data_IF_995188754197
#
_entry.id   IF_995188754197
#
_cell.length_a   1.000
_cell.length_b   1.000
_cell.length_c   1.000
_cell.angle_alpha   90.00
_cell.angle_beta   90.00
_cell.angle_gamma   90.00
#
_symmetry.space_group_name_H-M   'P 1'
#
loop_
_entity.id
_entity.type
_entity.pdbx_description
1 polymer ?
#
# COMPACT_ATOMS: atom_id res chain seq x y z
N UNK A 1 -44.81 -18.88 8.41
CA UNK A 1 -43.83 -18.08 7.14
C UNK A 1 -42.54 -17.93 7.48
N UNK A 2 -42.47 -17.04 9.14
CA UNK A 2 -41.29 -16.30 9.23
C UNK A 2 -40.03 -17.27 9.30
N UNK A 3 -40.28 -18.39 9.89
CA UNK A 3 -39.18 -19.32 10.18
C UNK A 3 -38.30 -19.83 9.08
N UNK A 4 -39.07 -20.06 7.93
CA UNK A 4 -38.51 -20.24 6.60
C UNK A 4 -37.81 -19.35 5.80
N UNK A 5 -38.07 -18.23 6.07
CA UNK A 5 -37.30 -16.97 5.14
C UNK A 5 -35.92 -16.56 6.21
N UNK A 6 -36.14 -16.98 7.59
CA UNK A 6 -35.20 -17.34 8.49
C UNK A 6 -33.83 -18.13 7.93
N UNK A 7 -34.30 -19.02 7.47
CA UNK A 7 -33.18 -20.20 6.81
C UNK A 7 -32.61 -19.98 5.63
N UNK A 8 -33.52 -19.32 4.78
CA UNK A 8 -33.05 -19.13 3.21
C UNK A 8 -32.35 -17.53 3.83
N UNK A 9 -32.14 -16.77 4.52
CA UNK A 9 -31.64 -15.65 4.51
C UNK A 9 -30.76 -15.63 5.15
N UNK A 10 -30.42 -16.35 6.13
CA UNK A 10 -29.16 -16.43 7.02
C UNK A 10 -28.18 -17.00 6.73
N UNK A 11 -28.29 -17.63 5.88
CA UNK A 11 -26.37 -17.89 4.83
C UNK A 11 -26.24 -16.86 4.26
N UNK A 12 -26.77 -16.22 3.73
CA UNK A 12 -26.77 -14.87 2.89
C UNK A 12 -26.17 -13.82 3.52
N UNK A 13 -26.77 -13.38 4.63
CA UNK A 13 -26.84 -12.23 5.87
C UNK A 13 -25.54 -12.89 6.38
N UNK A 14 -25.24 -13.61 6.56
CA UNK A 14 -23.85 -14.42 7.42
C UNK A 14 -22.61 -14.42 6.62
N UNK A 15 -22.56 -14.54 5.09
CA UNK A 15 -21.78 -14.53 4.26
C UNK A 15 -21.23 -12.82 4.36
N UNK A 16 -22.97 -12.11 3.80
CA UNK A 16 -22.46 -10.83 3.22
C UNK A 16 -21.40 -9.91 5.50
N UNK A 17 -21.88 -10.14 6.32
CA UNK A 17 -21.18 -10.38 7.78
C UNK A 17 -20.26 -10.60 7.56
N UNK A 18 -19.67 -11.68 6.71
CA UNK A 18 -17.76 -12.04 6.63
C UNK A 18 -17.35 -11.60 6.23
N UNK A 19 -18.24 -10.98 4.80
CA UNK A 19 -16.89 -10.15 3.76
C UNK A 19 -17.01 -8.79 3.78
N UNK A 20 -17.78 -8.29 4.82
CA UNK A 20 -17.96 -6.63 5.66
C UNK A 20 -17.13 -6.78 6.38
N UNK A 21 -16.65 -7.94 7.64
CA UNK A 21 -15.76 -7.87 8.36
C UNK A 21 -14.08 -7.21 7.52
N UNK A 22 -14.48 -8.55 6.46
CA UNK A 22 -13.22 -9.08 5.73
C UNK A 22 -12.57 -6.97 4.89
N UNK A 23 -13.66 -6.72 4.60
CA UNK A 23 -13.24 -5.09 3.80
C UNK A 23 -12.60 -4.05 4.83
N UNK A 24 -13.80 -4.08 5.80
CA UNK A 24 -12.95 -3.65 6.83
C UNK A 24 -11.58 -3.50 7.57
N UNK A 25 -11.48 -4.61 8.02
CA UNK A 25 -10.04 -5.36 8.00
C UNK A 25 -8.82 -4.67 7.43
N UNK A 26 -9.68 -4.65 6.02
CA UNK A 26 -8.34 -4.87 4.81
C UNK A 26 -8.10 -2.83 4.33
N UNK A 27 -9.21 -2.16 4.68
CA UNK A 27 -9.18 -0.88 4.57
C UNK A 27 -8.54 -0.11 5.74
N UNK A 28 -8.54 -0.85 7.41
CA UNK A 28 -7.77 -0.57 8.50
C UNK A 28 -6.50 -0.97 8.14
N UNK A 29 -5.96 -1.95 7.11
CA UNK A 29 -4.80 -2.66 6.80
C UNK A 29 -4.07 -1.30 6.06
N UNK A 30 -4.49 -1.25 4.50
CA UNK A 30 -4.25 0.02 4.03
C UNK A 30 -4.09 1.09 4.53
N UNK A 31 -4.85 1.64 5.21
CA UNK A 31 -4.38 2.60 5.89
C UNK A 31 -3.49 3.44 6.62
N UNK A 32 -2.94 2.11 7.71
CA UNK A 32 -2.17 1.97 8.85
C UNK A 32 -0.83 1.40 7.72
N UNK A 33 -0.32 1.02 7.11
CA UNK A 33 0.42 0.49 5.89
C UNK A 33 1.06 1.21 5.38
N UNK A 34 0.29 3.01 4.96
CA UNK A 34 0.45 3.95 4.20
C UNK A 34 1.38 4.66 5.35
N UNK A 35 1.27 4.59 6.71
CA UNK A 35 1.73 5.35 7.85
C UNK A 35 3.35 5.08 7.52
N UNK A 36 3.88 3.72 6.84
CA UNK A 36 5.14 3.67 6.93
C UNK A 36 5.89 4.74 5.94
N UNK A 37 5.12 4.80 4.89
CA UNK A 37 5.74 5.60 3.84
C UNK A 37 5.92 7.16 4.01
N UNK A 38 5.26 7.36 5.20
CA UNK A 38 6.02 8.77 6.07
C UNK A 38 6.76 8.89 7.16
N UNK A 39 7.47 7.93 6.93
CA UNK A 39 8.49 7.27 8.30
C UNK A 39 9.91 8.11 7.97
N UNK A 40 10.01 8.05 6.71
CA UNK A 40 11.18 8.90 6.35
C UNK A 40 11.57 10.43 6.23
N UNK A 41 12.18 11.41 7.07
CA UNK A 41 12.55 12.98 6.87
C UNK A 41 13.68 12.93 6.08
N UNK A 42 13.35 14.04 5.44
CA UNK A 42 15.08 14.56 5.33
C UNK A 42 15.67 15.69 6.16
N UNK A 43 16.62 15.47 6.24
CA UNK A 43 17.32 16.70 6.87
C UNK A 43 18.70 17.34 6.23
N UNK A 44 17.49 19.02 6.12
CA UNK A 44 18.08 19.34 4.77
C UNK A 44 19.52 20.31 5.21
N UNK A 45 20.00 20.43 6.40
CA UNK A 45 20.95 21.01 6.57
C UNK A 45 22.35 19.87 6.01
N UNK A 46 22.03 18.79 6.94
CA UNK A 46 23.19 17.71 6.70
C UNK A 46 22.68 17.02 5.56
N UNK A 47 22.13 17.10 4.99
CA UNK A 47 21.74 16.16 3.48
C UNK A 47 21.81 14.92 3.75
N UNK A 48 21.42 14.19 4.85
CA UNK A 48 21.03 13.02 5.31
C UNK A 48 19.35 12.71 5.23
N UNK A 49 19.09 11.49 5.47
CA UNK A 49 18.14 10.83 5.94
C UNK A 49 17.78 10.77 7.42
N UNK A 50 16.91 10.81 7.92
CA UNK A 50 16.31 11.19 9.62
C UNK A 50 15.40 10.24 9.27
N UNK A 51 14.87 8.98 10.14
CA UNK A 51 13.48 8.59 10.47
C UNK A 51 12.95 9.25 11.98
N UNK A 52 11.47 9.61 11.25
CA UNK A 52 10.45 9.40 12.55
C UNK A 52 10.46 8.68 13.13
N UNK A 53 10.91 8.78 14.74
CA UNK A 53 10.95 7.28 15.77
C UNK A 53 9.52 7.36 16.37
N UNK A 54 8.75 8.64 16.61
CA UNK A 54 7.54 8.49 16.97
C UNK A 54 6.48 7.74 15.85
N UNK A 55 6.97 8.25 14.78
CA UNK A 55 5.41 7.61 13.85
C UNK A 55 5.82 5.82 13.28
N UNK A 56 7.28 6.07 13.59
CA UNK A 56 7.65 4.71 13.39
C UNK A 56 7.16 3.58 14.02
N UNK A 57 7.01 4.09 15.43
CA UNK A 57 6.74 3.17 16.80
C UNK A 57 5.28 3.21 16.47
N UNK A 58 4.87 4.34 16.19
CA UNK A 58 2.85 4.37 16.51
C UNK A 58 2.58 2.84 15.16
N UNK A 59 3.32 3.39 14.04
CA UNK A 59 2.77 2.72 12.80
C UNK A 59 3.42 0.47 12.97
N UNK A 60 4.28 0.82 13.66
CA UNK A 60 4.54 -0.62 14.27
C UNK A 60 3.58 -0.91 15.15
N UNK A 61 3.09 -0.82 16.18
CA UNK A 61 2.20 -1.02 17.22
C UNK A 61 0.43 -1.18 16.42
N UNK A 62 0.54 -0.11 15.91
CA UNK A 62 -0.85 0.03 14.81
C UNK A 62 -0.98 -1.58 13.61
N UNK A 63 0.11 -1.93 13.45
CA UNK A 63 0.32 -2.83 12.53
C UNK A 63 -0.11 -4.48 13.17
N UNK A 64 0.98 -4.43 14.24
CA UNK A 64 0.65 -5.71 15.41
C UNK A 64 0.00 -5.55 15.45
N UNK A 65 -1.14 -4.92 16.03
CA UNK A 65 -2.53 -4.95 16.37
C UNK A 65 -3.25 -5.53 14.89
N UNK A 66 -3.17 -5.18 13.74
CA UNK A 66 -3.94 -5.40 12.75
C UNK A 66 -3.29 -6.78 11.96
N UNK A 67 -2.36 -7.24 12.34
CA UNK A 67 -2.01 -8.81 12.07
C UNK A 67 -2.65 -9.81 13.17
N UNK A 68 -2.76 -9.14 14.47
CA UNK A 68 -3.18 -9.91 15.06
C UNK A 68 -4.98 -10.10 14.94
N UNK A 69 -5.50 -9.10 14.59
CA UNK A 69 -7.07 -9.37 13.57
C UNK A 69 -6.74 -10.24 12.76
N UNK A 70 -6.16 -10.09 11.86
CA UNK A 70 -6.13 -10.40 10.67
C UNK A 70 -5.61 -12.69 10.98
N UNK A 71 -5.16 -12.88 12.14
CA UNK A 71 -4.69 -14.23 12.58
C UNK A 71 -5.95 -14.58 12.68
N UNK A 72 -6.60 -13.59 13.83
CA UNK A 72 -8.11 -14.10 14.27
C UNK A 72 -9.07 -14.76 13.33
N UNK A 73 -8.86 -13.63 11.96
CA UNK A 73 -9.95 -14.00 11.12
C UNK A 73 -9.69 -15.22 10.05
N UNK A 74 -8.34 -15.14 9.97
CA UNK A 74 -8.21 -17.22 9.69
C UNK A 74 -8.06 -17.83 10.14
N UNK A 75 -8.12 -17.56 11.55
CA UNK A 75 -8.46 -18.82 12.14
C UNK A 75 -10.02 -19.19 12.28
N UNK A 76 -10.77 -18.28 12.37
CA UNK A 76 -11.84 -17.94 12.28
C UNK A 76 -12.64 -18.99 11.06
N UNK A 77 -11.92 -18.46 9.81
CA UNK A 77 -11.97 -18.70 8.13
C UNK A 77 -11.89 -20.75 7.89
N UNK A 78 -10.37 -20.91 8.93
CA UNK A 78 -10.06 -22.22 9.00
C UNK A 78 -11.48 -23.17 9.54
N UNK A 79 -11.94 -22.87 10.95
CA UNK A 79 -12.57 -23.49 11.51
C UNK A 79 -14.49 -23.78 10.92
N UNK A 80 -14.42 -22.59 10.70
CA UNK A 80 -15.40 -22.29 9.46
C UNK A 80 -15.81 -23.38 8.54
N UNK A 81 -14.55 -23.29 7.83
CA UNK A 81 -14.25 -24.54 6.76
C UNK A 81 -14.53 -26.15 6.96
N UNK A 82 -13.98 -26.09 8.70
CA UNK A 82 -13.77 -27.72 9.06
C UNK A 82 -15.41 -28.64 9.52
N UNK A 83 -15.77 -26.92 10.07
CA UNK A 83 -17.57 -27.30 10.28
C UNK A 83 -18.47 -27.37 9.27
N UNK A 84 -18.12 -26.77 8.60
CA UNK A 84 -19.11 -26.78 6.81
C UNK A 84 -19.11 -28.00 6.14
N UNK A 85 -17.84 -28.48 5.96
CA UNK A 85 -17.31 -29.72 5.50
C UNK A 85 -17.69 -29.25 3.80
N UNK A 86 -17.11 -30.59 2.83
CA UNK A 86 -18.03 -29.49 1.51
C UNK A 86 -18.94 -29.37 0.73
N UNK A 87 -19.98 -29.18 1.13
CA UNK A 87 -21.42 -28.84 1.37
C UNK A 87 -21.08 -28.91 -0.52
N UNK A 88 -21.11 -30.10 -1.27
CA UNK A 88 -21.90 -30.43 -2.98
C UNK A 88 -22.87 -29.63 -2.97
N UNK A 89 -23.18 -28.80 -3.46
CA UNK A 89 -24.43 -28.02 -4.13
C UNK A 89 -24.58 -28.73 -5.88
N UNK A 90 -25.35 -29.88 -5.31
CA UNK A 90 -25.40 -30.81 -6.97
C UNK A 90 -26.40 -30.68 -8.00
N UNK A 91 -26.15 -28.77 -7.83
CA UNK A 91 -26.89 -27.93 -8.97
C UNK A 91 -26.02 -26.45 -9.28
N UNK A 92 -24.85 -27.08 -10.01
CA UNK A 92 -24.19 -25.82 -10.14
C UNK A 92 -24.27 -25.66 -12.17
N UNK A 93 -25.12 -24.76 -11.69
CA UNK A 93 -25.72 -23.76 -13.21
C UNK A 93 -24.06 -23.48 -14.18
N UNK A 94 -24.83 -23.64 -15.32
CA UNK A 94 -23.12 -23.07 -16.42
C UNK A 94 -22.72 -22.36 -16.76
N UNK A 95 -21.89 -22.03 -16.00
CA UNK A 95 -20.38 -21.57 -16.38
C UNK A 95 -19.93 -21.63 -17.71
N UNK A 96 -19.57 -20.87 -18.52
CA UNK A 96 -18.76 -21.05 -20.25
C UNK A 96 -17.19 -21.22 -19.69
N UNK A 97 -16.72 -22.48 -18.65
CA UNK A 97 -15.31 -22.31 -18.14
C UNK A 97 -14.85 -23.83 -19.25
N UNK A 98 -13.58 -23.79 -19.95
CA UNK A 98 -13.35 -25.04 -20.38
C UNK A 98 -12.70 -26.62 -19.54
N UNK A 99 -13.20 -27.39 -19.87
CA UNK A 99 -13.63 -28.40 -19.11
C UNK A 99 -12.38 -28.85 -18.60
N UNK A 100 -11.06 -28.75 -18.94
CA UNK A 100 -9.89 -28.96 -18.22
C UNK A 100 -9.66 -28.47 -17.26
N UNK A 101 -9.84 -27.05 -16.79
CA UNK A 101 -9.65 -26.35 -16.01
C UNK A 101 -10.87 -26.58 -14.54
N UNK A 102 -11.56 -26.73 -15.59
CA UNK A 102 -13.26 -27.20 -14.00
C UNK A 102 -12.42 -28.62 -13.29
N UNK A 103 -12.03 -29.14 -14.30
CA UNK A 103 -11.41 -30.88 -13.35
C UNK A 103 -9.96 -30.17 -12.42
N UNK A 104 -9.27 -29.33 -13.01
CA UNK A 104 -7.88 -28.73 -12.00
C UNK A 104 -8.55 -28.10 -10.71
N UNK A 105 -9.71 -27.17 -10.73
CA UNK A 105 -10.10 -26.16 -9.84
C UNK A 105 -10.47 -27.87 -8.61
N UNK A 106 -11.56 -28.68 -9.17
CA UNK A 106 -12.14 -29.85 -8.66
C UNK A 106 -10.72 -30.57 -7.82
N UNK A 107 -9.80 -30.92 -8.60
CA UNK A 107 -8.93 -32.07 -7.72
C UNK A 107 -7.88 -30.77 -6.94
N UNK A 108 -7.61 -29.38 -7.41
CA UNK A 108 -6.91 -29.11 -5.90
C UNK A 108 -7.73 -28.30 -5.18
N UNK A 109 -9.03 -27.88 -4.83
CA UNK A 109 -10.18 -28.07 -3.66
C UNK A 109 -10.32 -29.37 -3.11
N UNK A 110 -10.30 -30.75 -3.24
CA UNK A 110 -10.61 -31.41 -2.70
C UNK A 110 -8.96 -32.29 -2.36
N UNK A 111 -7.77 -31.68 -2.83
CA UNK A 111 -6.80 -32.27 -2.25
C UNK A 111 -5.74 -31.64 -1.57
N UNK A 112 -6.01 -29.88 -1.64
CA UNK A 112 -5.23 -29.32 -0.89
C UNK A 112 -6.04 -28.27 -1.13
N UNK A 113 -6.81 -27.45 -0.26
CA UNK A 113 -7.90 -26.69 -0.24
C UNK A 113 -7.64 -24.84 0.07
N UNK A 114 -6.45 -24.95 0.55
CA UNK A 114 -5.02 -23.97 0.30
C UNK A 114 -4.58 -23.49 -0.52
N UNK A 115 -4.58 -24.40 -0.88
CA UNK A 115 -3.73 -23.77 -2.50
C UNK A 115 -5.09 -23.14 -3.07
N UNK A 116 -6.09 -22.70 -3.08
CA UNK A 116 -7.28 -22.19 -3.66
C UNK A 116 -6.34 -20.39 -3.99
N UNK A 117 -6.64 -20.52 -5.24
CA UNK A 117 -6.15 -18.64 -6.15
C UNK A 117 -6.54 -17.54 -4.50
N UNK A 118 -8.01 -17.99 -4.08
CA UNK A 118 -8.23 -16.93 -3.09
C UNK A 118 -7.56 -17.11 -1.80
N UNK A 119 -7.35 -17.99 -1.39
CA UNK A 119 -6.67 -17.80 -0.32
C UNK A 119 -5.53 -17.29 -0.41
N UNK A 120 -4.22 -18.27 -1.55
CA UNK A 120 -3.19 -17.54 -1.99
C UNK A 120 -3.22 -16.05 -2.09
N UNK A 121 -4.04 -15.31 -3.19
CA UNK A 121 -4.09 -13.99 -3.00
C UNK A 121 -4.42 -13.43 -1.38
N UNK A 122 -5.24 -14.11 -0.63
CA UNK A 122 -6.09 -13.50 0.58
C UNK A 122 -3.92 -13.68 1.18
N UNK A 123 -3.42 -14.75 1.47
CA UNK A 123 -2.52 -15.21 2.25
C UNK A 123 -1.02 -13.71 1.76
N UNK A 124 -1.09 -13.93 0.33
CA UNK A 124 0.28 -12.49 -0.18
C UNK A 124 -0.62 -11.03 0.20
N UNK A 125 -1.60 -10.69 -0.24
CA UNK A 125 -1.82 -9.26 0.33
C UNK A 125 -1.62 -9.29 2.27
N UNK A 126 -1.43 -9.99 3.04
CA UNK A 126 -1.22 -9.96 4.12
C UNK A 126 0.24 -10.15 4.96
N UNK A 127 1.45 -10.55 3.81
CA UNK A 127 2.51 -10.49 3.89
C UNK A 127 3.25 -9.07 4.21
N UNK A 128 3.70 -8.73 5.65
CA UNK A 128 4.29 -7.62 5.70
C UNK A 128 5.47 -6.64 5.10
N UNK A 129 5.50 -7.00 3.66
CA UNK A 129 6.71 -6.74 3.00
C UNK A 129 6.97 -5.20 2.88
N UNK A 130 5.78 -4.05 3.04
CA UNK A 130 6.11 -2.79 2.92
C UNK A 130 6.48 -2.81 4.79
N UNK A 131 6.64 -3.06 5.11
CA UNK A 131 7.18 -2.92 6.72
C UNK A 131 8.74 -3.59 6.73
N UNK A 132 8.64 -4.78 6.52
CA UNK A 132 10.33 -5.68 6.62
C UNK A 132 10.89 -4.15 4.98
N UNK A 133 10.57 -3.70 4.03
CA UNK A 133 10.96 -2.95 3.42
C UNK A 133 11.70 -1.47 3.66
N UNK A 134 10.75 -0.81 4.37
CA UNK A 134 10.27 0.38 5.30
C UNK A 134 11.89 0.64 6.20
N UNK A 135 11.47 -0.28 7.39
CA UNK A 135 12.30 -0.37 8.24
C UNK A 135 13.42 -1.45 8.66
N UNK A 136 13.48 -2.14 7.70
CA UNK A 136 14.71 -3.23 7.64
C UNK A 136 15.32 -2.68 6.08
N UNK A 137 14.96 -2.92 5.20
CA UNK A 137 15.76 -2.38 3.62
C UNK A 137 15.83 -0.86 3.48
N UNK A 138 15.34 -0.06 3.85
CA UNK A 138 14.82 1.46 2.97
C UNK A 138 16.22 2.33 3.47
N UNK A 139 16.68 2.47 4.55
CA UNK A 139 17.84 3.38 5.32
C UNK A 139 19.03 2.84 5.26
N UNK A 140 19.09 1.42 4.67
CA UNK A 140 21.12 1.37 4.46
C UNK A 140 21.08 0.23 3.58
N UNK A 141 20.81 1.19 2.29
CA UNK A 141 21.41 0.68 0.89
C UNK A 141 22.96 1.47 0.92
N UNK A 142 23.43 0.84 1.40
CA UNK A 142 25.14 1.66 0.60
C UNK A 142 25.24 0.97 -0.21
N UNK A 143 26.28 1.26 -1.23
CA UNK A 143 26.79 0.14 -2.65
C UNK A 143 26.43 0.67 -3.55
N UNK A 144 26.98 -0.08 -4.34
CA UNK A 144 27.14 0.32 -6.18
C UNK A 144 26.33 -0.57 -6.90
N UNK A 145 24.90 -0.62 -6.45
CA UNK A 145 24.14 -1.52 -6.84
C UNK A 145 22.43 -0.83 -6.20
N UNK A 146 22.53 0.21 -5.58
CA UNK A 146 21.32 1.35 -4.94
C UNK A 146 20.21 0.89 -5.35
N UNK A 147 20.23 1.56 -7.02
CA UNK A 147 19.44 2.13 -7.45
C UNK A 147 18.83 0.18 -7.76
N UNK A 148 19.12 -0.57 -8.28
CA UNK A 148 18.75 -1.74 -8.61
C UNK A 148 17.65 -2.24 -7.28
N UNK A 149 18.40 -1.99 -5.79
CA UNK A 149 17.95 -2.75 -4.61
C UNK A 149 16.39 -1.70 -4.34
N UNK A 150 16.64 -0.32 -4.39
CA UNK A 150 15.54 0.71 -4.46
C UNK A 150 14.50 0.44 -5.35
N UNK A 151 14.87 0.18 -6.72
CA UNK A 151 13.42 -0.32 -7.75
C UNK A 151 12.79 -1.73 -7.48
N UNK A 152 13.56 -2.55 -6.88
CA UNK A 152 13.11 -3.72 -6.41
C UNK A 152 11.73 -3.67 -5.38
N UNK A 153 12.19 -3.27 -4.39
CA UNK A 153 11.85 -3.01 -3.09
C UNK A 153 10.72 -2.01 -3.36
N UNK A 154 10.65 -1.24 -4.24
CA UNK A 154 9.56 -0.05 -4.56
C UNK A 154 8.17 -1.05 -5.92
N UNK A 155 8.76 -1.55 -6.54
CA UNK A 155 8.15 -2.78 -7.60
C UNK A 155 7.26 -3.44 -6.68
N UNK A 156 8.14 -4.19 -5.47
CA UNK A 156 7.20 -4.81 -4.20
C UNK A 156 6.19 -4.56 -3.96
N UNK A 157 6.39 -3.57 -3.12
CA UNK A 157 5.82 -2.30 -2.77
C UNK A 157 4.38 -2.01 -3.39
N UNK A 158 4.35 -1.85 -4.56
CA UNK A 158 3.73 -1.29 -5.43
C UNK A 158 2.54 -2.36 -5.59
N UNK A 159 3.20 -3.32 -6.11
CA UNK A 159 2.58 -5.21 -6.07
C UNK A 159 1.76 -5.22 -5.23
N UNK A 160 2.08 -5.09 -4.09
CA UNK A 160 1.66 -5.54 -2.57
C UNK A 160 0.43 -4.83 -2.58
N UNK A 161 0.27 -3.41 -2.26
CA UNK A 161 -0.35 -2.09 -2.60
C UNK A 161 -1.66 -2.43 -3.72
N UNK A 162 -1.24 -2.95 -4.69
CA UNK A 162 -2.17 -3.33 -5.50
C UNK A 162 -3.24 -4.65 -5.40
N UNK A 163 -2.29 -5.86 -4.93
CA UNK A 163 -3.09 -6.65 -4.21
C UNK A 163 -4.11 -6.54 -3.08
N UNK A 164 -3.87 -6.04 -2.44
CA UNK A 164 -4.82 -5.09 -1.32
C UNK A 164 -6.18 -4.55 -1.83
N UNK A 165 -5.86 -3.59 -2.99
CA UNK A 165 -6.98 -2.92 -3.34
C UNK A 165 -7.89 -3.56 -4.09
N UNK A 166 -7.42 -4.45 -4.83
CA UNK A 166 -8.03 -5.51 -5.63
C UNK A 166 -8.55 -6.76 -4.77
N UNK A 167 -8.08 -7.36 -3.35
CA UNK A 167 -8.36 -8.02 -2.45
C UNK A 167 -9.94 -7.27 -1.60
N UNK A 168 -10.02 -5.79 -1.96
CA UNK A 168 -10.91 -4.68 -1.19
C UNK A 168 -11.88 -4.82 -2.19
N UNK A 169 -11.92 -4.69 -3.56
CA UNK A 169 -12.23 -4.95 -4.67
C UNK A 169 -13.42 -5.62 -4.65
N UNK A 170 -12.65 -6.79 -4.83
CA UNK A 170 -13.34 -8.53 -4.62
C UNK A 170 -14.38 -8.47 -3.34
N UNK A 171 -14.44 -8.26 -2.26
CA UNK A 171 -14.60 -7.61 -1.36
C UNK A 171 -16.48 -6.98 -1.38
N UNK A 172 -15.84 -5.70 -1.57
CA UNK A 172 -17.20 -5.16 -2.18
C UNK A 172 -18.16 -5.67 -3.49
N UNK A 173 -17.68 -6.57 -3.80
CA UNK A 173 -18.40 -7.00 -5.27
C UNK A 173 -19.22 -8.37 -4.57
N UNK A 174 -18.56 -8.74 -3.85
CA UNK A 174 -19.69 -10.27 -2.69
C UNK A 174 -20.52 -9.36 -1.63
N UNK A 175 -20.29 -8.37 -1.06
CA UNK A 175 -21.08 -7.61 -0.42
C UNK A 175 -22.37 -7.21 -1.28
N UNK A 176 -22.02 -6.75 -2.12
CA UNK A 176 -22.48 -5.73 -3.19
C UNK A 176 -24.02 -6.26 -4.12
N UNK A 177 -23.54 -8.15 -4.03
CA UNK A 177 -24.78 -8.86 -4.06
C UNK A 177 -26.00 -8.90 -3.29
N UNK A 178 -25.69 -8.55 -1.84
CA UNK A 178 -26.29 -8.62 -0.41
C UNK A 178 -27.25 -7.46 0.02
N UNK A 179 -26.45 -6.47 -0.54
CA UNK A 179 -26.38 -4.76 0.22
C UNK A 179 -27.22 -3.82 -0.70
N UNK A 180 -28.32 -3.49 -0.37
CA UNK A 180 -28.59 -1.76 -1.11
C UNK A 180 -27.76 -1.21 -2.03
N UNK A 181 -28.46 -0.50 -3.02
CA UNK A 181 -27.56 0.08 -4.05
C UNK A 181 -26.94 1.61 -3.23
N UNK A 182 -27.61 2.03 -1.74
CA UNK A 182 -27.19 2.96 -0.96
C UNK A 182 -25.81 3.08 -0.63
N UNK A 183 -26.00 1.52 0.08
CA UNK A 183 -24.93 1.03 1.21
C UNK A 183 -23.34 0.89 -0.01
N UNK A 184 -23.32 0.31 -1.10
CA UNK A 184 -22.77 -0.03 -2.12
C UNK A 184 -21.81 1.04 -2.61
N UNK A 185 -22.76 2.09 -2.91
CA UNK A 185 -22.01 3.62 -3.24
C UNK A 185 -20.90 4.38 -2.07
N UNK A 186 -21.43 4.16 -0.81
CA UNK A 186 -20.46 4.33 0.36
C UNK A 186 -19.26 3.66 0.44
N UNK A 187 -19.49 2.22 0.17
CA UNK A 187 -18.29 1.81 -0.06
C UNK A 187 -17.79 1.96 -1.00
N UNK A 188 -17.61 2.08 -2.33
CA UNK A 188 -16.89 2.68 -3.11
C UNK A 188 -16.43 4.07 -2.99
N UNK A 189 -17.00 4.84 -2.64
CA UNK A 189 -16.45 5.80 -1.54
C UNK A 189 -15.66 5.84 -1.13
N UNK A 190 -15.64 4.94 0.03
CA UNK A 190 -14.53 4.97 0.92
C UNK A 190 -12.90 4.49 0.39
N UNK A 191 -13.39 2.94 -0.87
CA UNK A 191 -12.06 2.95 -1.57
C UNK A 191 -11.44 3.59 -2.67
N UNK A 192 -12.54 5.00 -2.88
CA UNK A 192 -11.92 6.41 -3.70
C UNK A 192 -10.71 6.70 -2.90
N UNK A 193 -11.31 7.09 -1.37
CA UNK A 193 -10.78 7.94 -0.20
C UNK A 193 -9.36 7.26 0.10
N UNK A 194 -9.37 5.84 0.17
CA UNK A 194 -8.44 4.95 0.35
C UNK A 194 -7.50 5.07 -0.80
N UNK A 195 -7.58 4.70 -1.79
CA UNK A 195 -6.97 5.03 -2.94
C UNK A 195 -6.06 6.45 -2.71
N UNK A 196 -7.41 7.63 -2.43
CA UNK A 196 -6.16 8.90 -2.23
C UNK A 196 -5.08 9.23 -1.27
N UNK A 197 -5.17 8.54 0.01
CA UNK A 197 -4.48 8.26 0.41
C UNK A 197 -3.10 7.57 0.13
N UNK A 198 -3.56 6.47 0.17
CA UNK A 198 -1.98 5.70 -0.99
C UNK A 198 -1.28 5.94 -2.02
N UNK A 199 -2.19 6.92 -2.52
CA UNK A 199 -1.60 7.89 -3.88
C UNK A 199 -0.53 9.03 -3.13
N UNK A 200 -1.70 9.29 -2.27
CA UNK A 200 -0.63 10.69 -1.90
C UNK A 200 0.43 10.32 -0.75
N UNK A 201 0.67 8.99 -0.11
CA UNK A 201 1.87 8.12 0.49
C UNK A 201 2.81 7.65 -0.16
N UNK A 202 2.22 7.47 -1.55
CA UNK A 202 3.48 7.48 -1.81
C UNK A 202 4.32 8.39 -3.12
N UNK A 203 3.68 9.36 -3.67
CA UNK A 203 3.89 10.79 -3.67
C UNK A 203 5.31 11.19 -2.60
N UNK A 204 4.56 11.37 -1.56
CA UNK A 204 5.31 11.54 -0.30
C UNK A 204 6.91 10.97 -0.27
N UNK A 205 6.63 9.74 -0.56
CA UNK A 205 7.66 8.76 -0.18
C UNK A 205 8.49 8.71 -1.33
N UNK A 206 8.17 8.81 -2.92
CA UNK A 206 8.65 9.17 -4.20
C UNK A 206 9.61 10.29 -3.85
N UNK A 207 9.34 11.66 -3.75
CA UNK A 207 9.78 12.68 -3.06
C UNK A 207 11.10 12.68 -2.89
N UNK A 208 10.93 11.70 -1.67
CA UNK A 208 12.61 11.71 -0.98
C UNK A 208 13.35 10.58 -1.70
N UNK A 209 12.43 9.70 -1.98
CA UNK A 209 13.77 9.08 -3.19
C UNK A 209 14.39 9.63 -4.68
N UNK A 210 13.66 10.86 -4.52
CA UNK A 210 14.20 11.13 -5.83
C UNK A 210 14.94 12.76 -4.96
N UNK A 211 14.83 12.85 -4.12
CA UNK A 211 16.53 13.49 -3.37
C UNK A 211 16.84 12.98 -3.26
N UNK A 212 16.69 11.71 -2.92
CA UNK A 212 18.39 10.95 -2.52
C UNK A 212 18.86 10.74 -3.68
N UNK A 213 17.95 10.06 -5.04
CA UNK A 213 18.70 9.40 -6.22
C UNK A 213 19.56 10.87 -6.64
N UNK A 214 18.93 12.21 -6.28
CA UNK A 214 19.86 13.79 -6.97
C UNK A 214 21.53 13.39 -6.31
N UNK A 215 21.42 13.73 -5.02
CA UNK A 215 22.40 13.24 -3.86
C UNK A 215 23.00 12.30 -4.01
N UNK A 216 22.52 11.18 -4.57
CA UNK A 216 23.49 9.79 -4.91
C UNK A 216 24.44 10.15 -6.20
N UNK A 217 23.66 10.97 -7.37
CA UNK A 217 24.24 11.35 -8.66
C UNK A 217 25.31 12.65 -8.54
N UNK A 218 24.82 13.50 -7.64
CA UNK A 218 25.59 14.57 -7.22
C UNK A 218 27.42 13.73 -6.64
N UNK A 219 27.01 12.79 -6.11
CA UNK A 219 28.14 12.30 -4.93
C UNK A 219 29.13 11.41 -6.00
N UNK A 220 28.28 10.42 -6.76
CA UNK A 220 29.32 10.08 -8.00
C UNK A 220 30.42 11.12 -8.70
N UNK A 221 30.11 12.26 -8.76
CA UNK A 221 31.00 13.19 -9.44
C UNK A 221 32.39 13.45 -7.98
N UNK A 222 32.49 13.24 -7.20
CA UNK A 222 33.62 13.91 -6.15
C UNK A 222 34.12 12.05 -5.74
N UNK A 223 35.12 12.59 -5.74
CA UNK A 223 36.04 11.10 -5.35
C UNK A 223 35.93 10.75 -4.17
N UNK A 224 35.51 10.05 -2.86
CA UNK A 224 35.39 9.61 -1.91
C UNK A 224 34.22 10.27 -0.73
N UNK A 225 33.26 10.88 -1.72
CA UNK A 225 31.90 10.93 -1.25
C UNK A 225 31.09 9.61 -1.20
N UNK A 226 30.35 9.47 0.37
CA UNK A 226 29.47 8.30 0.39
C UNK A 226 28.07 8.98 0.83
N UNK A 227 27.53 8.95 0.15
CA UNK A 227 25.71 9.34 0.45
C UNK A 227 25.84 9.37 2.01
N UNK A 228 25.00 9.75 2.77
CA UNK A 228 24.65 10.26 3.91
C UNK A 228 23.40 9.59 4.21
N UNK A 229 23.21 8.34 4.21
CA UNK A 229 22.23 7.75 4.51
C UNK A 229 21.17 7.55 5.70
N UNK A 230 22.54 7.97 6.90
CA UNK A 230 21.95 8.39 8.50
C UNK A 230 22.68 9.15 9.16
N UNK A 231 21.36 10.43 9.37
CA UNK A 231 22.19 11.76 10.12
C UNK A 231 23.64 11.19 11.49
N UNK A 232 23.44 10.13 12.25
CA UNK A 232 24.16 9.75 13.05
C UNK A 232 25.88 9.35 13.19
N UNK A 233 26.59 9.44 12.07
CA UNK A 233 27.62 9.59 11.80
C UNK A 233 28.20 10.80 10.87
N UNK A 234 28.80 11.29 11.90
CA UNK A 234 29.79 12.48 10.99
C UNK A 234 30.77 12.61 10.23
N UNK A 235 30.10 12.90 9.02
CA UNK A 235 30.90 13.10 8.14
C UNK A 235 30.19 14.11 7.24
N UNK A 236 30.53 15.72 7.66
CA UNK A 236 30.25 16.46 6.92
C UNK A 236 30.92 16.97 5.85
N UNK A 237 30.75 16.67 4.27
CA UNK A 237 31.32 16.69 3.55
C UNK A 237 30.32 17.50 2.59
N UNK A 238 30.26 18.15 2.16
CA UNK A 238 29.94 19.18 0.96
C UNK A 238 28.44 19.58 0.79
N UNK A 239 27.72 19.78 1.75
CA UNK A 239 25.56 19.98 2.33
C UNK A 239 26.10 21.33 0.96
N UNK A 240 26.73 22.00 1.58
CA UNK A 240 26.79 23.48 0.07
C UNK A 240 27.25 22.84 -1.18
N UNK A 241 27.79 21.47 -1.82
CA UNK A 241 27.78 21.00 -2.88
C UNK A 241 26.55 20.67 -3.35
N UNK A 242 25.96 19.37 -2.44
CA UNK A 242 24.63 19.13 -2.36
C UNK A 242 23.66 20.23 -3.32
N UNK A 243 23.36 20.96 -2.40
CA UNK A 243 22.74 22.37 -2.62
C UNK A 243 22.99 22.77 -4.15
N UNK A 244 24.26 23.47 -4.50
CA UNK A 244 24.35 23.70 -6.27
C UNK A 244 23.73 22.85 -7.11
N UNK A 245 24.17 21.28 -6.82
CA UNK A 245 23.75 20.52 -8.09
C UNK A 245 21.85 19.67 -7.59
N UNK A 246 21.60 19.68 -6.84
CA UNK A 246 20.44 19.34 -6.17
C UNK A 246 19.74 20.63 -5.48
N UNK A 247 19.22 22.16 -6.31
CA UNK A 247 18.75 23.01 -6.21
C UNK A 247 17.44 23.01 -6.41
N UNK A 248 16.52 23.13 -4.64
CA UNK A 248 14.96 23.06 -4.68
C UNK A 248 14.60 24.34 -5.00
N UNK A 249 15.00 25.46 -5.27
CA UNK A 249 14.44 26.98 -5.52
C UNK A 249 14.62 27.46 -7.05
N UNK A 250 15.79 27.15 -7.81
CA UNK A 250 15.72 27.67 -8.90
C UNK A 250 15.04 27.56 -9.99
N UNK A 251 14.25 27.28 -10.84
CA UNK A 251 13.56 27.14 -12.02
C UNK A 251 14.58 27.29 -12.96
N UNK A 252 15.61 27.85 -13.12
CA UNK A 252 16.07 28.01 -14.55
C UNK A 252 17.16 27.13 -14.44
N UNK A 253 17.07 26.50 -15.16
CA UNK A 253 18.44 25.64 -15.81
C UNK A 253 18.91 25.14 -14.60
N UNK A 254 17.77 23.69 -13.84
CA UNK A 254 18.61 22.85 -13.16
C UNK A 254 19.28 21.81 -13.42
N UNK A 255 20.22 21.65 -13.01
CA UNK A 255 21.18 20.06 -13.43
C UNK A 255 20.10 18.83 -13.01
N UNK A 256 19.35 18.64 -12.41
CA UNK A 256 18.25 17.78 -11.66
C UNK A 256 16.99 18.27 -11.91
N UNK A 257 15.86 17.63 -12.83
CA UNK A 257 14.58 17.36 -12.57
C UNK A 257 13.66 16.89 -11.50
N UNK A 258 13.29 17.87 -10.68
CA UNK A 258 12.37 16.89 -9.83
C UNK A 258 11.02 16.55 -10.16
N UNK A 259 10.27 17.41 -11.18
CA UNK A 259 8.93 17.02 -11.99
C UNK A 259 8.15 17.18 -10.70
N UNK A 260 7.28 16.00 -11.05
CA UNK A 260 5.61 16.18 -10.23
C UNK A 260 6.02 15.91 -8.54
N UNK A 261 7.50 16.48 -7.60
CA UNK A 261 7.87 16.17 -6.89
C UNK A 261 8.46 17.81 -6.11
N UNK A 262 8.29 18.39 -6.81
CA UNK A 262 9.23 19.82 -6.93
C UNK A 262 8.02 20.40 -6.10
N UNK A 263 7.25 20.66 -6.00
CA UNK A 263 6.36 21.49 -5.25
C UNK A 263 6.26 20.90 -3.81
N UNK A 264 6.65 19.56 -3.08
CA UNK A 264 6.40 19.07 -2.07
C UNK A 264 8.15 19.32 -1.37
N UNK A 265 9.10 19.45 -2.13
CA UNK A 265 10.52 19.29 -2.05
C UNK A 265 10.50 20.89 -1.27
N UNK A 266 9.83 21.75 -2.19
CA UNK A 266 10.03 23.37 -2.18
C UNK A 266 8.98 23.91 -0.81
N UNK A 267 8.00 22.71 -0.23
CA UNK A 267 7.39 22.93 0.53
C UNK A 267 7.89 22.67 2.03
N UNK A 268 9.27 22.13 2.17
CA UNK A 268 9.93 21.85 3.31
C UNK A 268 9.30 20.93 4.18
N UNK A 269 8.31 20.28 3.78
CA UNK A 269 7.14 19.74 3.89
C UNK A 269 7.74 17.80 4.71
N UNK A 270 8.82 17.87 3.56
CA UNK A 270 9.66 16.49 3.58
C UNK A 270 10.72 16.38 5.00
N UNK A 271 11.05 17.89 5.67
CA UNK A 271 11.59 17.87 7.22
C UNK A 271 10.62 18.06 8.17
N UNK A 272 9.80 18.26 7.64
CA UNK A 272 8.67 18.46 9.47
C UNK A 272 8.60 17.04 10.06
N UNK A 273 8.85 17.03 11.01
CA UNK A 273 8.62 16.10 12.03
C UNK A 273 6.66 15.81 12.01
N UNK A 274 6.30 16.57 11.97
CA UNK A 274 4.46 16.50 12.10
C UNK A 274 3.81 16.09 11.32
N UNK A 275 3.84 14.42 11.66
CA UNK A 275 2.97 13.58 10.56
C UNK A 275 1.41 13.86 10.29
N UNK A 276 0.55 14.89 10.89
CA UNK A 276 -0.56 15.38 10.51
C UNK A 276 -0.55 16.07 9.07
N UNK A 277 0.52 17.49 9.25
CA UNK A 277 1.09 17.99 8.24
C UNK A 277 1.56 17.77 7.21
N UNK A 278 1.96 16.65 6.86
CA UNK A 278 3.10 15.76 5.88
C UNK A 278 1.27 15.31 5.21
N UNK A 279 0.33 14.29 5.78
CA UNK A 279 -0.08 13.73 5.51
C UNK A 279 -1.73 14.41 4.83
N UNK A 280 -1.66 15.38 5.20
CA UNK A 280 -2.87 16.39 4.97
C UNK A 280 -2.75 17.02 3.78
N UNK A 281 -1.40 17.90 3.47
CA UNK A 281 -0.80 18.16 2.18
C UNK A 281 -0.22 17.16 1.36
N UNK A 282 -0.32 16.18 1.49
CA UNK A 282 -0.06 14.86 0.23
C UNK A 282 -1.25 14.64 -0.29
N UNK A 283 -2.15 14.52 0.72
CA UNK A 283 -3.62 14.10 0.78
C UNK A 283 -4.36 15.02 -0.07
N UNK A 284 -4.43 16.70 0.18
CA UNK A 284 -4.81 17.27 -0.18
C UNK A 284 -4.12 17.23 -1.84
N UNK A 285 -2.68 17.24 -2.57
CA UNK A 285 -2.19 16.90 -3.33
C UNK A 285 -3.09 15.49 -3.92
N UNK A 286 -3.34 14.81 -3.87
CA UNK A 286 -3.38 13.44 -3.96
C UNK A 286 -4.81 13.39 -5.05
N UNK A 287 -5.60 13.98 -4.17
CA UNK A 287 -7.11 14.19 -4.56
C UNK A 287 -7.02 15.14 -5.76
N UNK A 288 -6.44 15.98 -5.78
CA UNK A 288 -6.57 16.83 -6.70
C UNK A 288 -5.50 16.28 -7.92
N UNK A 289 -4.91 15.67 -7.70
CA UNK A 289 -4.58 14.82 -9.36
C UNK A 289 -5.57 13.67 -9.77
N UNK A 290 -6.24 12.65 -8.69
CA UNK A 290 -6.82 12.30 -8.52
C UNK A 290 -8.22 12.56 -10.01
N UNK A 291 -8.59 13.76 -9.52
CA UNK A 291 -9.71 14.25 -9.96
C UNK A 291 -9.54 14.33 -11.65
N UNK A 292 -8.14 14.73 -12.18
CA UNK A 292 -7.56 15.02 -13.46
C UNK A 292 -7.60 13.30 -13.96
N UNK A 293 -6.91 12.54 -13.49
CA UNK A 293 -7.33 10.90 -13.82
C UNK A 293 -8.32 9.95 -13.81
N UNK A 294 -9.56 10.72 -13.42
CA UNK A 294 -10.88 10.35 -13.25
C UNK A 294 -11.14 10.83 -15.00
N UNK A 295 -10.98 12.01 -15.23
CA UNK A 295 -11.62 13.33 -16.35
C UNK A 295 -10.71 12.26 -17.78
N UNK A 296 -9.44 11.61 -17.52
CA UNK A 296 -8.84 10.49 -18.40
C UNK A 296 -9.56 9.34 -18.90
N UNK A 297 -9.92 8.96 -17.64
CA UNK A 297 -10.93 7.75 -18.05
C UNK A 297 -12.12 7.75 -18.54
N UNK A 298 -12.45 9.24 -18.59
CA UNK A 298 -14.27 9.71 -18.81
C UNK A 298 -13.98 10.25 -20.18
N UNK A 299 -13.05 10.51 -20.69
CA UNK A 299 -12.56 11.05 -21.88
C UNK A 299 -11.83 9.96 -23.14
N UNK A 300 -11.89 8.26 -22.61
CA UNK A 300 -12.24 7.66 -23.61
C UNK A 300 -13.33 6.94 -23.91
N UNK A 301 -14.29 7.24 -23.47
CA UNK A 301 -15.89 6.74 -23.73
C UNK A 301 -16.62 8.19 -24.95
#
# INVERSE_FOLDING_TARGET
>A
MTWALIGILGPFVFVAIKWKRVFILSCVAVSFDSLFLYIPIIDQENKCLDTDKTLRNVALVLRSLTDIAFIFHIIALINDFMDEGPKWDDHASASRLPRKLKLVREVIAKKMPWLSIRIVVNFLAILPIPQVAIVVGSFRLGGSKHFLKQTIINVFLVFQYFLRIFQMFLSIKKIGDTVGKLVKGSFYFLMYIIAGCVFAAFWYFFSIQRETSCWDQACQTIAGCMPIYDCGHSTSLNSTFLNKLCPIESPNATPFDFGMFHDILKSGITESTNFFTKFFYSFWWGLKNLRYAYNCVTAVH
#
